data_IF_134827560503
#
_entry.id   IF_134827560503
#
_cell.length_a   1.000
_cell.length_b   1.000
_cell.length_c   1.000
_cell.angle_alpha   90.00
_cell.angle_beta   90.00
_cell.angle_gamma   90.00
#
_symmetry.space_group_name_H-M   'P 1'
#
loop_
_entity.id
_entity.type
_entity.pdbx_description
1 polymer ?
#
# COMPACT_ATOMS: atom_id res chain seq x y z
N UNK A 1 -15.89 37.42 33.10
CA UNK A 1 -15.91 37.65 31.40
C UNK A 1 -16.11 36.17 30.87
N UNK A 2 -16.76 35.87 31.33
CA UNK A 2 -17.10 34.37 30.94
C UNK A 2 -17.10 33.94 29.37
N UNK A 3 -16.28 33.68 28.61
CA UNK A 3 -16.09 33.13 27.82
C UNK A 3 -16.47 31.85 26.99
N UNK A 4 -17.89 31.48 26.71
CA UNK A 4 -18.36 30.53 26.54
C UNK A 4 -17.99 29.07 26.02
N UNK A 5 -17.82 27.90 26.62
CA UNK A 5 -16.93 26.78 26.29
C UNK A 5 -17.45 26.06 25.46
N UNK A 6 -19.18 26.66 24.80
CA UNK A 6 -19.82 26.22 23.71
C UNK A 6 -19.10 26.23 22.19
N UNK A 7 -18.45 27.36 22.24
CA UNK A 7 -17.95 27.61 20.83
C UNK A 7 -16.90 27.16 20.05
N UNK A 8 -16.70 25.95 20.95
CA UNK A 8 -15.35 25.01 20.55
C UNK A 8 -15.62 24.22 20.49
N UNK A 9 -16.86 23.50 20.61
CA UNK A 9 -17.35 22.18 20.13
C UNK A 9 -18.06 22.06 19.38
N UNK A 10 -18.45 23.09 18.78
CA UNK A 10 -19.57 23.18 17.76
C UNK A 10 -18.72 23.22 16.44
N UNK A 11 -17.64 24.52 16.24
CA UNK A 11 -16.61 24.33 15.35
C UNK A 11 -15.51 22.50 15.31
N UNK A 12 -15.65 22.12 15.71
CA UNK A 12 -15.13 20.94 16.01
C UNK A 12 -16.02 20.02 15.24
N UNK A 13 -16.69 20.16 15.34
CA UNK A 13 -18.50 19.02 14.66
C UNK A 13 -18.34 19.41 13.67
N UNK A 14 -18.72 20.94 13.15
CA UNK A 14 -18.49 21.55 11.75
C UNK A 14 -17.25 21.12 10.78
N UNK A 15 -16.28 21.11 11.35
CA UNK A 15 -14.98 20.75 10.51
C UNK A 15 -15.00 18.98 10.75
N UNK A 16 -15.68 18.36 11.74
CA UNK A 16 -15.70 16.81 11.36
C UNK A 16 -16.84 16.60 9.94
N UNK A 17 -18.03 17.58 10.23
CA UNK A 17 -18.94 17.58 9.10
C UNK A 17 -18.46 17.76 7.83
N UNK A 18 -17.70 18.86 7.91
CA UNK A 18 -16.85 19.17 5.97
C UNK A 18 -15.78 18.15 5.81
N UNK A 19 -14.89 17.65 6.94
CA UNK A 19 -14.21 16.63 6.21
C UNK A 19 -14.84 15.61 6.27
N UNK A 20 -16.20 14.93 6.49
CA UNK A 20 -16.99 13.79 5.86
C UNK A 20 -17.51 14.16 4.46
N UNK A 21 -18.07 15.53 4.52
CA UNK A 21 -18.76 16.05 2.89
C UNK A 21 -17.85 15.94 2.27
N UNK A 22 -16.79 16.52 2.29
CA UNK A 22 -15.31 16.47 1.89
C UNK A 22 -14.92 14.66 0.77
N UNK A 23 -14.78 13.83 2.21
CA UNK A 23 -14.93 12.48 1.78
C UNK A 23 -15.48 11.74 1.22
N UNK A 24 -16.89 12.08 1.59
CA UNK A 24 -17.99 11.80 0.27
C UNK A 24 -17.93 12.38 -1.16
N UNK A 25 -17.59 13.83 -1.21
CA UNK A 25 -17.07 14.36 -2.59
C UNK A 25 -15.85 13.46 -3.27
N UNK A 26 -14.69 13.16 -2.46
CA UNK A 26 -14.04 13.12 -2.72
C UNK A 26 -13.85 11.18 -3.31
N UNK A 27 -15.45 10.66 -2.83
CA UNK A 27 -15.56 9.31 -3.26
C UNK A 27 -16.01 9.00 -4.56
N UNK A 28 -16.28 10.51 -5.17
CA UNK A 28 -17.19 10.19 -6.46
C UNK A 28 -16.32 9.68 -7.60
N UNK A 29 -15.04 10.18 -7.47
CA UNK A 29 -14.42 9.74 -8.81
C UNK A 29 -12.94 9.68 -8.43
N UNK A 30 -12.48 8.36 -8.00
CA UNK A 30 -11.17 8.27 -7.42
C UNK A 30 -10.82 7.55 -8.80
N UNK A 31 -10.81 8.15 -9.96
CA UNK A 31 -9.47 8.35 -11.24
C UNK A 31 -8.47 7.13 -11.01
N UNK A 32 -8.33 5.99 -11.47
CA UNK A 32 -6.93 5.15 -11.09
C UNK A 32 -5.90 5.38 -11.59
N UNK A 33 -4.74 5.94 -11.65
CA UNK A 33 -3.96 5.93 -12.07
C UNK A 33 -2.96 5.14 -12.41
N UNK A 34 -3.45 4.39 -13.50
CA UNK A 34 -2.99 2.90 -14.05
C UNK A 34 -1.74 2.93 -14.31
N UNK A 35 -1.49 4.28 -14.98
CA UNK A 35 0.15 4.74 -15.40
C UNK A 35 1.30 4.88 -13.66
N UNK A 36 0.89 5.63 -12.84
CA UNK A 36 1.47 5.54 -11.75
C UNK A 36 1.37 4.31 -11.15
N UNK A 37 0.15 3.16 -10.93
CA UNK A 37 0.69 2.51 -10.06
C UNK A 37 1.43 1.28 -10.99
N UNK A 38 1.22 0.92 -12.06
CA UNK A 38 2.09 0.44 -13.10
C UNK A 38 4.27 0.65 -12.63
N UNK A 39 3.74 2.06 -12.47
CA UNK A 39 5.29 2.57 -12.90
C UNK A 39 6.35 1.78 -11.10
N UNK A 40 4.97 2.35 -10.16
CA UNK A 40 5.70 1.49 -8.90
C UNK A 40 5.49 0.05 -8.40
N UNK A 41 4.77 -0.69 -9.34
CA UNK A 41 4.67 -2.27 -9.54
C UNK A 41 5.86 -2.99 -10.44
N UNK A 42 6.82 -1.96 -11.14
CA UNK A 42 7.01 -1.85 -12.15
C UNK A 42 7.20 -2.93 -13.25
N UNK A 43 5.59 -2.85 -13.53
CA UNK A 43 5.29 -3.38 -14.93
C UNK A 43 5.14 -3.13 -16.18
N UNK A 44 4.89 -3.33 -17.60
CA UNK A 44 4.59 -2.45 -18.44
C UNK A 44 3.85 -2.97 -19.10
N UNK A 45 2.62 -2.01 -19.87
CA UNK A 45 1.18 -2.47 -20.03
C UNK A 45 1.17 -1.79 -21.33
N UNK A 46 0.48 -2.55 -22.40
CA UNK A 46 0.12 -1.64 -23.75
C UNK A 46 -1.09 -0.85 -23.32
N UNK A 47 -0.95 -0.23 -24.13
CA UNK A 47 -1.80 1.18 -24.49
C UNK A 47 -3.51 0.10 -23.98
N UNK A 48 -3.69 -0.94 -24.40
CA UNK A 48 -5.10 -1.63 -24.67
C UNK A 48 -5.33 -2.06 -22.76
N UNK A 49 -4.23 -3.02 -22.60
CA UNK A 49 -3.82 -3.22 -21.17
C UNK A 49 -4.18 -2.50 -20.26
N UNK A 50 -3.74 -1.20 -20.41
CA UNK A 50 -4.06 0.21 -19.48
C UNK A 50 -5.58 0.15 -19.10
N UNK A 51 -6.40 0.55 -20.50
CA UNK A 51 -7.63 0.82 -20.70
C UNK A 51 -8.51 -0.20 -19.89
N UNK A 52 -8.14 -1.73 -19.80
CA UNK A 52 -8.70 -2.87 -19.39
C UNK A 52 -8.52 -3.13 -17.88
N UNK A 53 -7.64 -2.59 -17.47
CA UNK A 53 -6.68 -2.69 -16.13
C UNK A 53 -7.49 -1.62 -15.77
N UNK A 54 -7.51 -0.05 -16.08
CA UNK A 54 -8.47 0.83 -15.62
C UNK A 54 -9.71 0.19 -15.40
N UNK A 55 -10.40 -0.63 -15.77
CA UNK A 55 -11.82 -0.81 -15.88
C UNK A 55 -11.93 -1.90 -14.51
N UNK A 56 -11.27 -2.71 -14.86
CA UNK A 56 -11.11 -3.64 -13.64
C UNK A 56 -10.62 -3.30 -12.30
N UNK A 57 -9.47 -2.48 -12.47
CA UNK A 57 -9.43 -1.92 -10.81
C UNK A 57 -10.33 -0.84 -10.36
N UNK A 58 -10.65 -0.06 -11.17
CA UNK A 58 -12.59 0.62 -10.98
C UNK A 58 -13.08 -0.54 -9.96
N UNK A 59 -14.01 -1.64 -10.61
CA UNK A 59 -14.60 -2.26 -10.44
C UNK A 59 -14.23 -3.02 -8.92
N UNK A 60 -12.88 -3.29 -8.28
CA UNK A 60 -12.30 -4.20 -7.59
C UNK A 60 -12.63 -3.07 -6.67
N UNK A 61 -12.33 -1.97 -6.99
CA UNK A 61 -12.13 -0.62 -5.72
C UNK A 61 -13.55 -0.31 -5.01
N UNK A 62 -14.59 -0.08 -6.29
CA UNK A 62 -16.13 -0.38 -6.24
C UNK A 62 -16.56 -1.28 -5.11
N UNK A 63 -15.75 -2.73 -5.53
CA UNK A 63 -16.50 -3.73 -4.22
C UNK A 63 -15.65 -3.43 -3.45
N UNK A 64 -14.77 -3.25 -2.96
CA UNK A 64 -13.67 -3.18 -1.65
C UNK A 64 -14.37 -1.89 -1.14
N UNK A 65 -14.95 -0.79 -1.97
CA UNK A 65 -15.78 0.40 -1.09
C UNK A 65 -16.84 -0.20 0.03
N UNK A 66 -17.61 -0.94 -0.72
CA UNK A 66 -18.49 -2.04 0.37
C UNK A 66 -18.31 -1.88 1.49
N UNK A 67 -17.18 -2.32 2.38
CA UNK A 67 -16.51 -2.47 3.78
C UNK A 67 -16.79 -0.73 4.31
N UNK A 68 -16.70 0.07 3.56
CA UNK A 68 -16.86 1.86 4.21
C UNK A 68 -18.24 2.14 4.84
N UNK A 69 -19.34 0.55 4.51
CA UNK A 69 -20.38 0.73 5.19
C UNK A 69 -20.40 0.24 6.40
N UNK A 70 -19.16 -0.15 7.35
CA UNK A 70 -19.51 -0.81 8.19
C UNK A 70 -18.57 0.00 9.41
N UNK A 71 -18.99 0.21 10.21
CA UNK A 71 -18.23 1.36 11.35
C UNK A 71 -17.33 0.56 11.79
N UNK A 72 -16.20 0.81 12.65
CA UNK A 72 -14.69 0.48 12.55
C UNK A 72 -14.42 0.99 13.65
N UNK A 73 -14.90 2.43 14.17
CA UNK A 73 -14.58 3.18 15.38
C UNK A 73 -14.27 2.41 16.68
N UNK A 74 -13.23 2.56 17.09
CA UNK A 74 -12.63 2.12 18.29
C UNK A 74 -11.93 0.27 18.01
N UNK A 75 -12.25 0.00 16.67
CA UNK A 75 -11.43 -1.08 16.38
C UNK A 75 -10.47 -1.05 15.82
N UNK A 76 -9.43 -2.00 16.91
CA UNK A 76 -7.87 -1.69 16.72
C UNK A 76 -7.44 -2.55 15.37
N UNK A 77 -6.51 -2.59 14.75
CA UNK A 77 -5.93 -2.98 13.53
C UNK A 77 -5.60 -4.34 13.47
N UNK A 78 -5.98 -5.48 12.71
CA UNK A 78 -5.54 -6.95 13.09
C UNK A 78 -4.01 -7.09 12.32
N UNK A 79 -2.84 -6.77 12.86
CA UNK A 79 -1.55 -6.75 11.81
C UNK A 79 -1.10 -8.27 11.35
N UNK A 80 -1.16 -8.78 12.69
CA UNK A 80 -0.66 -10.32 12.83
C UNK A 80 -2.26 -11.28 13.71
N UNK A 81 -2.15 -12.61 13.09
CA UNK A 81 -3.28 -13.28 13.80
C UNK A 81 -2.58 -14.20 15.17
N UNK A 82 -1.51 -14.15 15.31
CA UNK A 82 -1.02 -14.56 16.21
C UNK A 82 -0.08 -13.54 17.20
N UNK A 83 0.00 -13.94 18.46
CA UNK A 83 0.46 -12.74 19.44
C UNK A 83 2.26 -13.15 19.70
N UNK A 84 2.90 -12.60 18.75
CA UNK A 84 3.91 -12.94 18.04
C UNK A 84 5.05 -11.68 19.23
N UNK A 85 5.74 -11.73 20.15
CA UNK A 85 6.62 -10.77 20.57
C UNK A 85 8.32 -11.23 20.36
N UNK A 86 9.23 -10.26 20.03
CA UNK A 86 10.58 -10.17 20.43
C UNK A 86 10.91 -11.73 20.08
N UNK A 87 10.54 -12.49 18.44
CA UNK A 87 11.23 -13.57 18.28
C UNK A 87 12.40 -13.36 17.71
N UNK A 88 13.75 -13.64 18.66
CA UNK A 88 14.74 -13.33 19.12
C UNK A 88 15.52 -14.68 17.69
N UNK A 89 16.37 -14.31 16.91
CA UNK A 89 17.44 -15.60 16.32
C UNK A 89 19.01 -15.33 17.24
N UNK A 90 19.22 -16.53 17.65
CA UNK A 90 20.97 -16.45 18.75
C UNK A 90 21.65 -15.94 17.48
N UNK A 91 22.99 -15.52 17.91
CA UNK A 91 23.77 -14.12 16.98
C UNK A 91 24.88 -15.82 16.90
N UNK A 92 24.49 -16.58 16.30
CA UNK A 92 25.51 -17.85 16.28
C UNK A 92 26.09 -17.68 14.23
N UNK A 93 27.17 -17.70 14.11
CA UNK A 93 27.73 -17.53 12.80
C UNK A 93 27.08 -19.27 11.86
N UNK A 94 26.47 -18.99 10.78
CA UNK A 94 25.57 -20.52 10.01
C UNK A 94 26.53 -20.12 8.87
N UNK A 95 27.13 -21.73 8.75
CA UNK A 95 27.58 -21.66 7.04
C UNK A 95 26.85 -21.34 5.95
N UNK A 96 27.43 -20.33 5.14
CA UNK A 96 26.64 -19.90 3.88
C UNK A 96 26.49 -20.76 2.67
N UNK A 97 25.67 -20.39 2.03
CA UNK A 97 24.76 -21.59 1.11
C UNK A 97 26.28 -21.05 -0.39
N UNK A 98 26.63 -22.59 -0.36
CA UNK A 98 27.69 -22.82 -2.07
C UNK A 98 27.57 -21.65 -3.11
N UNK A 99 28.55 -20.96 -3.51
CA UNK A 99 28.02 -20.02 -4.35
C UNK A 99 27.72 -20.59 -5.39
N UNK A 100 28.08 -21.56 -6.27
CA UNK A 100 27.65 -22.57 -7.42
C UNK A 100 26.17 -22.24 -7.37
N UNK A 101 25.96 -23.19 -6.39
CA UNK A 101 24.23 -23.42 -5.88
C UNK A 101 23.16 -21.88 -5.85
N UNK A 102 23.80 -21.03 -5.24
CA UNK A 102 23.59 -19.29 -5.53
C UNK A 102 23.20 -18.99 -6.82
N UNK A 103 23.93 -19.09 -7.40
CA UNK A 103 24.21 -18.66 -8.77
C UNK A 103 23.20 -19.51 -9.95
N UNK A 104 23.01 -20.56 -9.70
CA UNK A 104 22.36 -21.64 -10.18
C UNK A 104 21.04 -21.12 -11.03
N UNK A 105 20.30 -20.18 -10.60
CA UNK A 105 19.06 -19.77 -11.42
C UNK A 105 19.53 -17.71 -11.38
N UNK A 106 20.67 -17.40 -11.43
CA UNK A 106 20.54 -16.49 -12.04
C UNK A 106 20.73 -15.94 -13.59
N UNK A 107 20.05 -15.15 -14.43
CA UNK A 107 19.89 -15.02 -15.58
C UNK A 107 21.03 -14.80 -16.27
N UNK A 108 22.13 -14.57 -15.91
CA UNK A 108 23.66 -14.67 -16.39
C UNK A 108 24.28 -13.68 -15.07
N UNK A 109 26.16 -14.65 -15.61
CA UNK A 109 27.12 -14.90 -14.17
C UNK A 109 28.24 -14.31 -14.71
N UNK A 110 28.85 -13.63 -14.34
CA UNK A 110 30.37 -13.24 -14.89
C UNK A 110 31.47 -13.37 -13.39
N UNK A 111 32.02 -13.59 -13.10
CA UNK A 111 33.54 -13.83 -11.98
C UNK A 111 32.84 -13.63 -10.95
N UNK A 112 31.69 -15.06 -10.51
CA UNK A 112 31.00 -15.03 -9.56
C UNK A 112 30.07 -14.29 -9.15
N UNK A 113 29.91 -13.18 -10.33
CA UNK A 113 28.70 -11.79 -9.57
C UNK A 113 27.55 -12.38 -10.66
N UNK A 114 26.13 -11.70 -10.35
CA UNK A 114 24.96 -11.60 -11.03
C UNK A 114 25.11 -10.50 -12.07
N UNK A 115 24.99 -10.56 -13.39
CA UNK A 115 25.23 -9.80 -14.20
C UNK A 115 23.77 -8.94 -14.43
N UNK A 116 23.57 -7.48 -14.45
CA UNK A 116 22.82 -6.73 -14.43
C UNK A 116 22.55 -5.20 -15.30
N UNK A 117 22.01 -5.09 -16.11
CA UNK A 117 22.10 -3.95 -16.69
C UNK A 117 22.76 -2.89 -15.66
N UNK A 118 23.78 -1.95 -16.03
CA UNK A 118 24.04 -0.56 -15.40
C UNK A 118 22.96 0.38 -15.24
N UNK A 119 23.01 0.59 -14.13
CA UNK A 119 21.84 1.64 -13.66
C UNK A 119 22.61 2.99 -13.59
N UNK A 120 22.02 4.02 -14.43
CA UNK A 120 22.70 5.02 -15.11
C UNK A 120 21.37 6.23 -14.24
N UNK A 121 21.58 7.19 -14.23
CA UNK A 121 20.44 8.36 -13.16
C UNK A 121 20.03 9.13 -14.61
#
# INVERSE_FOLDING_TARGET
>A
MERDGETFAEDRAERAAYATDRAEAERKTRDIDVDHVANLSKLRLTPREKEEMKRELSAIIAFADELSAIDTEGVEPTAHVLPLQNVWREDEVRPGIERETLLENAPAVRDGCILVPKVME
#
